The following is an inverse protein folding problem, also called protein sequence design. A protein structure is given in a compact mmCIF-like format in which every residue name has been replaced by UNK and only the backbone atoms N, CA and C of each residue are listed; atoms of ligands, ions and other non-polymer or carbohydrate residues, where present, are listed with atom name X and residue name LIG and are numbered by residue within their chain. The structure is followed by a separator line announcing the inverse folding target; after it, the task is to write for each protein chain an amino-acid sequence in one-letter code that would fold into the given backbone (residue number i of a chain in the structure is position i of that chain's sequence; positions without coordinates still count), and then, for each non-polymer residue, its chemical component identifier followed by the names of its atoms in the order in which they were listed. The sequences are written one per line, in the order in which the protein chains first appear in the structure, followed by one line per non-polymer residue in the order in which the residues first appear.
data_IF_775090694320
#
_entry.id   IF_775090694320
#
_cell.length_a   1.000
_cell.length_b   1.000
_cell.length_c   1.000
_cell.angle_alpha   90.00
_cell.angle_beta   90.00
_cell.angle_gamma   90.00
#
_symmetry.space_group_name_H-M   'P 1'
#
loop_
_entity.id
_entity.type
_entity.pdbx_description
1 polymer ?
#
# COMPACT_ATOMS: atom_id res chain seq x y z
N UNK A 1 15.49 -19.43 -9.68
CA UNK A 1 14.79 -20.52 -8.67
C UNK A 1 13.08 -19.38 -8.64
N UNK A 2 12.25 -19.86 -9.03
CA UNK A 2 11.14 -18.74 -9.03
C UNK A 2 10.81 -18.83 -7.82
N UNK A 3 10.80 -18.16 -6.53
CA UNK A 3 10.43 -18.46 -5.34
C UNK A 3 8.78 -18.00 -5.59
N UNK A 4 7.82 -18.98 -5.40
CA UNK A 4 6.47 -18.70 -5.49
C UNK A 4 5.40 -19.11 -4.12
N UNK A 5 5.17 -17.46 -3.98
CA UNK A 5 4.70 -17.31 -2.10
C UNK A 5 3.29 -17.60 -1.97
N UNK A 6 3.08 -18.54 -1.56
CA UNK A 6 1.24 -19.03 -1.40
C UNK A 6 0.96 -17.90 -0.72
N UNK A 7 -0.15 -18.06 -1.21
CA UNK A 7 -1.20 -17.01 -0.60
C UNK A 7 -1.69 -16.94 1.18
N UNK A 8 -1.85 -18.53 1.39
CA UNK A 8 -2.16 -18.77 2.55
C UNK A 8 -0.73 -18.04 3.37
N UNK A 9 0.62 -18.77 3.16
CA UNK A 9 1.38 -18.46 4.14
C UNK A 9 1.97 -16.50 3.69
N UNK A 10 1.67 -15.99 3.11
CA UNK A 10 1.28 -14.50 3.20
C UNK A 10 0.24 -14.12 4.68
N UNK A 11 -0.59 -14.49 4.54
CA UNK A 11 -2.04 -14.18 5.39
C UNK A 11 -1.17 -14.84 6.87
N UNK A 12 -0.60 -15.96 7.08
CA UNK A 12 -0.59 -16.33 8.09
C UNK A 12 0.46 -15.47 8.67
N UNK A 13 1.58 -15.32 7.63
CA UNK A 13 2.90 -14.88 8.34
C UNK A 13 3.33 -13.23 8.74
N UNK A 14 2.43 -12.82 7.88
CA UNK A 14 3.07 -11.06 7.53
C UNK A 14 1.55 -10.96 8.37
N UNK A 15 0.76 -10.87 7.87
CA UNK A 15 -0.86 -10.15 8.14
C UNK A 15 -0.75 -10.25 9.81
N UNK A 16 -0.72 -11.63 10.21
CA UNK A 16 -1.24 -12.06 11.88
C UNK A 16 -0.40 -11.34 13.04
N UNK A 17 0.86 -10.84 12.87
CA UNK A 17 1.48 -10.18 13.91
C UNK A 17 0.85 -8.45 13.61
N UNK A 18 0.26 -7.81 12.51
CA UNK A 18 -0.18 -6.36 12.87
C UNK A 18 -1.60 -6.51 13.20
N UNK A 19 -2.81 -7.98 12.72
CA UNK A 19 -3.99 -7.78 13.27
C UNK A 19 -4.11 -8.31 14.73
N UNK A 20 -3.01 -8.97 15.58
CA UNK A 20 -2.82 -9.24 16.62
C UNK A 20 -2.83 -7.78 17.73
N UNK A 21 -1.31 -6.88 17.04
CA UNK A 21 -1.35 -6.03 17.65
C UNK A 21 -2.02 -4.65 17.58
N UNK A 22 -2.65 -4.60 16.52
CA UNK A 22 -4.23 -3.83 16.62
C UNK A 22 -5.31 -4.24 17.67
N UNK A 23 -5.48 -5.83 17.35
CA UNK A 23 -6.14 -5.62 18.75
C UNK A 23 -6.23 -5.57 19.78
N UNK A 24 -4.94 -5.61 20.61
CA UNK A 24 -4.41 -5.76 21.60
C UNK A 24 -4.32 -4.22 21.98
N UNK A 25 -4.37 -2.84 20.95
CA UNK A 25 -3.98 -1.65 21.06
C UNK A 25 -5.29 -0.92 21.69
N UNK A 26 -6.27 -1.70 20.61
CA UNK A 26 -7.65 -1.54 20.72
C UNK A 26 -8.62 -2.10 22.24
N UNK A 27 -8.18 -3.05 22.66
CA UNK A 27 -8.48 -3.85 23.77
C UNK A 27 -7.89 -2.97 25.00
N UNK A 28 -6.17 -2.57 24.93
CA UNK A 28 -5.55 -1.73 26.14
C UNK A 28 -6.05 -0.42 26.36
N UNK A 29 -6.29 0.40 25.44
CA UNK A 29 -7.03 1.54 25.35
C UNK A 29 -8.25 1.44 25.39
N UNK A 30 -8.70 0.88 25.57
CA UNK A 30 -10.11 0.87 25.52
C UNK A 30 -11.29 1.59 24.43
N UNK A 31 -10.81 1.91 22.99
CA UNK A 31 -11.07 2.71 22.12
C UNK A 31 -11.64 1.87 21.14
N UNK A 32 -12.66 2.42 20.82
CA UNK A 32 -13.69 1.86 19.35
C UNK A 32 -13.60 2.66 18.17
N UNK A 33 -12.48 2.47 17.24
CA UNK A 33 -11.98 3.20 16.46
C UNK A 33 -13.26 3.28 15.00
N UNK A 34 -13.86 3.75 14.39
CA UNK A 34 -14.54 3.99 13.67
C UNK A 34 -14.05 3.88 12.03
N UNK A 35 -13.72 2.96 11.16
CA UNK A 35 -13.61 3.15 9.45
C UNK A 35 -15.19 3.08 8.88
N UNK A 36 -15.09 4.63 7.50
CA UNK A 36 -16.02 4.14 7.06
C UNK A 36 -15.83 3.80 5.40
N UNK A 37 -16.21 3.20 5.20
CA UNK A 37 -15.91 2.95 3.62
C UNK A 37 -16.58 3.26 2.31
N UNK A 38 -16.54 4.08 1.54
CA UNK A 38 -17.10 4.78 0.19
C UNK A 38 -17.02 3.34 -0.86
N UNK A 39 -18.02 2.98 -1.42
CA UNK A 39 -18.01 1.90 -2.63
C UNK A 39 -19.24 2.30 -3.10
N UNK A 40 -18.30 3.27 -4.32
CA UNK A 40 -19.29 4.03 -5.57
C UNK A 40 -19.11 3.58 -6.67
N UNK A 41 -18.48 2.37 -6.98
CA UNK A 41 -18.16 1.65 -8.54
C UNK A 41 -18.85 0.09 -8.60
N UNK A 42 -19.14 -0.06 -9.61
CA UNK A 42 -19.96 -1.86 -9.25
C UNK A 42 -19.07 -3.08 -9.98
N UNK A 43 -17.73 -2.26 -9.46
CA UNK A 43 -16.88 -3.12 -9.65
C UNK A 43 -17.01 -4.63 -8.86
N UNK A 44 -17.07 -5.96 -8.87
CA UNK A 44 -16.99 -7.25 -8.01
C UNK A 44 -16.13 -7.33 -7.35
N UNK A 45 -14.79 -6.63 -8.08
CA UNK A 45 -13.55 -7.12 -7.05
C UNK A 45 -13.28 -6.10 -5.91
N UNK A 46 -14.26 -4.84 -6.18
CA UNK A 46 -14.17 -3.73 -5.12
C UNK A 46 -15.03 -4.04 -3.97
N UNK A 47 -16.33 -5.11 -4.30
CA UNK A 47 -17.35 -5.15 -3.56
C UNK A 47 -16.26 -6.27 -2.58
N UNK A 48 -15.50 -7.20 -3.49
CA UNK A 48 -15.13 -8.51 -2.52
C UNK A 48 -14.32 -7.95 -1.48
N UNK A 49 -13.44 -6.74 -2.10
CA UNK A 49 -12.31 -6.45 -1.36
C UNK A 49 -12.76 -5.76 -0.05
N UNK A 50 -14.45 -4.80 -0.20
CA UNK A 50 -14.80 -4.53 0.81
C UNK A 50 -15.40 -4.99 2.21
N UNK A 51 -15.94 -6.32 1.11
CA UNK A 51 -16.64 -7.92 2.17
C UNK A 51 -14.98 -8.13 3.25
N UNK A 52 -14.01 -8.16 2.57
CA UNK A 52 -12.60 -8.62 3.18
C UNK A 52 -11.84 -7.88 4.34
N UNK A 53 -12.11 -6.59 3.87
CA UNK A 53 -12.00 -5.43 5.18
C UNK A 53 -13.13 -5.45 5.97
N UNK A 54 -14.09 -5.82 5.84
CA UNK A 54 -15.50 -5.63 6.83
C UNK A 54 -14.85 -6.86 7.63
N UNK A 55 -14.70 -7.83 7.29
CA UNK A 55 -14.18 -8.97 8.40
C UNK A 55 -13.01 -9.00 8.89
N UNK A 56 -12.15 -7.96 8.18
CA UNK A 56 -10.81 -7.79 8.97
C UNK A 56 -11.11 -7.18 10.39
N UNK A 57 -11.89 -6.25 10.28
CA UNK A 57 -12.14 -4.78 10.93
C UNK A 57 -13.26 -5.25 12.39
N UNK A 58 -13.80 -6.68 11.98
CA UNK A 58 -14.48 -7.32 12.59
C UNK A 58 -13.46 -8.13 14.05
N UNK A 59 -12.19 -8.92 13.20
CA UNK A 59 -11.91 -10.16 13.75
C UNK A 59 -10.91 -8.95 14.48
N UNK A 60 -10.22 -7.83 13.96
CA UNK A 60 -9.80 -6.65 15.33
C UNK A 60 -10.17 -5.70 16.58
N UNK A 61 -11.64 -5.91 15.86
CA UNK A 61 -12.29 -5.01 16.77
C UNK A 61 -12.46 -3.57 16.24
N UNK A 62 -12.07 -2.94 15.01
CA UNK A 62 -12.44 -2.00 14.33
C UNK A 62 -13.92 -1.66 13.98
N UNK A 63 -14.58 -0.58 14.59
CA UNK A 63 -16.08 -0.91 13.62
C UNK A 63 -15.66 -0.07 12.50
N UNK A 64 -16.76 -1.19 11.61
CA UNK A 64 -16.62 -0.77 10.25
C UNK A 64 -17.79 -0.38 9.31
N UNK A 65 -18.08 0.62 8.94
CA UNK A 65 -19.82 0.51 7.93
C UNK A 65 -19.45 0.76 6.47
N UNK A 66 -19.56 0.11 5.38
CA UNK A 66 -19.78 0.28 4.48
C UNK A 66 -21.18 1.18 3.54
N UNK A 67 -20.41 2.24 3.24
CA UNK A 67 -21.45 2.80 2.25
C UNK A 67 -21.39 2.35 1.07
N UNK A 68 -22.83 2.31 0.61
CA UNK A 68 -22.69 2.32 -0.95
C UNK A 68 -23.48 3.91 -1.85
N UNK A 69 -22.64 4.30 -2.17
CA UNK A 69 -23.47 5.49 -2.64
C UNK A 69 -23.62 5.98 -4.20
N UNK A 70 -24.13 6.12 -4.97
CA UNK A 70 -23.62 6.69 -6.18
C UNK A 70 -22.58 7.45 -6.30
N UNK A 71 -21.73 7.55 -7.52
CA UNK A 71 -20.48 7.95 -7.52
C UNK A 71 -20.39 9.51 -7.70
N UNK A 72 -22.43 10.08 -8.46
CA UNK A 72 -22.07 11.29 -8.37
C UNK A 72 -22.40 11.96 -6.94
N UNK A 73 -22.66 11.35 -5.81
CA UNK A 73 -22.78 11.64 -4.43
C UNK A 73 -22.43 11.26 -3.40
N UNK A 74 -20.94 10.48 -4.07
CA UNK A 74 -19.60 10.37 -3.21
C UNK A 74 -19.05 11.56 -2.77
N UNK A 75 -19.09 12.88 -3.56
CA UNK A 75 -18.14 13.83 -2.65
C UNK A 75 -19.12 14.45 -1.48
N UNK A 76 -19.99 14.60 -1.61
CA UNK A 76 -21.28 14.83 -0.52
C UNK A 76 -21.24 13.90 0.31
N UNK A 77 -20.74 12.63 0.69
CA UNK A 77 -20.95 11.70 1.59
C UNK A 77 -19.61 11.86 2.10
N UNK A 78 -18.55 12.03 1.36
CA UNK A 78 -17.43 12.10 2.13
C UNK A 78 -16.88 13.26 3.08
N UNK A 79 -17.73 14.50 2.78
CA UNK A 79 -17.73 15.68 3.12
C UNK A 79 -18.68 15.35 4.52
N UNK A 80 -19.91 15.18 4.61
CA UNK A 80 -20.54 14.44 5.46
C UNK A 80 -19.55 13.78 6.45
N UNK A 81 -19.16 12.62 6.05
CA UNK A 81 -17.69 11.81 6.63
C UNK A 81 -17.16 12.50 7.58
N UNK A 82 -16.42 13.90 6.81
CA UNK A 82 -15.27 14.18 7.38
C UNK A 82 -15.89 15.58 8.98
N UNK A 83 -16.86 15.50 8.34
CA UNK A 83 -17.42 16.70 9.64
C UNK A 83 -18.18 15.86 10.97
N UNK A 84 -18.08 14.15 10.79
CA UNK A 84 -19.09 13.65 11.88
C UNK A 84 -17.22 12.82 12.66
N UNK A 85 -17.46 14.15 14.04
CA UNK A 85 -16.85 13.16 15.17
C UNK A 85 -16.83 11.78 15.42
N UNK A 86 -17.34 11.10 15.31
CA UNK A 86 -17.79 9.54 15.36
C UNK A 86 -16.76 8.83 14.55
N UNK A 87 -16.31 9.25 13.80
CA UNK A 87 -15.89 8.16 12.39
C UNK A 87 -14.08 8.85 12.55
N UNK A 88 -13.36 8.05 12.55
CA UNK A 88 -11.76 8.16 12.88
C UNK A 88 -11.41 7.89 11.84
N UNK A 89 -11.36 7.36 10.71
CA UNK A 89 -11.10 6.89 9.35
C UNK A 89 -12.27 6.75 7.86
N UNK A 90 -11.45 7.37 6.76
CA UNK A 90 -12.40 6.91 5.83
C UNK A 90 -11.50 6.41 4.67
N UNK A 91 -12.20 5.62 4.08
CA UNK A 91 -11.66 4.43 2.97
C UNK A 91 -12.47 4.76 1.66
N UNK A 92 -12.22 4.79 0.60
CA UNK A 92 -12.92 4.92 -0.95
C UNK A 92 -12.20 4.19 -1.77
N UNK A 93 -13.40 3.09 -2.27
CA UNK A 93 -12.99 2.26 -3.16
C UNK A 93 -12.82 2.53 -4.50
N UNK A 94 -11.31 2.99 -5.05
CA UNK A 94 -11.31 3.15 -6.62
C UNK A 94 -10.90 2.44 -7.54
N UNK A 95 -11.41 2.32 -8.81
CA UNK A 95 -11.47 3.43 -9.51
C UNK A 95 -13.37 4.22 -9.47
N UNK A 96 -13.07 4.89 -9.26
CA UNK A 96 -14.84 5.55 -9.13
C UNK A 96 -14.93 6.29 -10.46
N UNK A 97 -14.32 7.14 -11.31
CA UNK A 97 -14.20 7.67 -12.52
C UNK A 97 -13.41 7.08 -13.14
N UNK A 98 -11.79 7.13 -12.78
CA UNK A 98 -10.79 6.22 -13.73
C UNK A 98 -10.23 7.58 -14.35
N UNK A 99 -10.43 8.49 -13.96
CA UNK A 99 -9.36 9.58 -14.82
C UNK A 99 -8.99 10.68 -13.08
N UNK A 100 -8.95 11.55 -13.60
CA UNK A 100 -8.63 13.51 -12.58
C UNK A 100 -9.18 13.23 -11.91
N UNK A 101 -10.58 13.09 -11.55
CA UNK A 101 -11.64 13.22 -10.90
C UNK A 101 -11.22 12.08 -9.74
N UNK A 102 -10.89 10.91 -9.32
CA UNK A 102 -10.15 10.07 -7.81
C UNK A 102 -9.57 11.13 -7.49
N UNK A 103 -8.17 11.89 -8.59
CA UNK A 103 -7.44 12.40 -7.58
C UNK A 103 -8.10 13.43 -6.62
N UNK A 104 -9.12 14.33 -7.39
CA UNK A 104 -9.41 15.24 -6.75
C UNK A 104 -10.57 14.64 -5.43
N UNK A 105 -11.39 13.52 -5.08
CA UNK A 105 -11.36 12.73 -4.32
C UNK A 105 -10.92 12.52 -3.45
N UNK A 106 -9.48 12.07 -3.77
CA UNK A 106 -8.50 12.00 -2.77
C UNK A 106 -8.19 12.88 -1.73
N UNK A 107 -8.43 14.05 -2.39
CA UNK A 107 -8.01 15.64 -1.83
C UNK A 107 -9.28 15.96 -0.52
N UNK A 108 -10.38 15.93 -1.18
CA UNK A 108 -11.63 16.02 -0.60
C UNK A 108 -11.93 15.63 0.50
N UNK A 109 -10.99 13.83 1.25
CA UNK A 109 -10.91 13.38 2.56
C UNK A 109 -9.82 14.31 3.33
N UNK A 110 -10.59 14.65 4.48
CA UNK A 110 -9.74 15.00 5.64
C UNK A 110 -8.23 14.14 5.87
N UNK A 111 -7.36 14.60 5.60
CA UNK A 111 -6.11 14.33 5.96
C UNK A 111 -5.78 13.49 7.78
N UNK A 112 -6.95 14.26 8.43
CA UNK A 112 -6.63 13.58 9.67
C UNK A 112 -7.65 11.99 9.52
N UNK A 113 -8.63 11.90 8.75
CA UNK A 113 -8.73 10.51 8.40
C UNK A 113 -8.62 9.81 7.14
N UNK A 114 -8.03 10.21 6.64
CA UNK A 114 -7.02 9.55 5.37
C UNK A 114 -6.57 8.42 5.84
N UNK A 115 -7.03 7.10 6.06
CA UNK A 115 -6.56 5.98 6.52
C UNK A 115 -5.81 5.13 5.24
N UNK A 116 -5.51 5.86 3.88
CA UNK A 116 -4.90 4.92 2.66
C UNK A 116 -3.97 5.94 2.12
N UNK A 117 -3.70 7.44 3.49
CA UNK A 117 -2.52 8.10 2.77
C UNK A 117 -2.31 8.65 1.02
N UNK A 118 -3.25 8.80 0.48
CA UNK A 118 -3.77 9.31 -0.64
C UNK A 118 -3.89 10.57 -0.89
N UNK A 119 -4.36 11.74 0.50
CA UNK A 119 -4.11 12.92 -0.11
C UNK A 119 -2.47 13.45 -0.19
N UNK A 120 -2.59 14.49 -1.31
CA UNK A 120 -1.57 15.41 -1.48
C UNK A 120 -0.49 15.43 -0.26
N UNK A 121 -1.02 15.61 0.75
CA UNK A 121 -0.39 15.70 1.78
C UNK A 121 0.92 14.91 2.44
N UNK A 122 0.18 13.52 2.01
CA UNK A 122 0.81 12.11 2.36
C UNK A 122 1.79 12.26 1.44
N UNK A 123 1.06 11.72 -0.31
CA UNK A 123 2.27 11.90 -1.01
C UNK A 123 3.20 12.71 -1.02
N UNK A 124 3.00 13.74 -0.81
CA UNK A 124 4.31 15.10 -0.78
C UNK A 124 5.09 14.34 0.43
N UNK A 125 5.02 14.31 1.49
CA UNK A 125 5.66 14.05 2.74
C UNK A 125 6.35 12.59 2.43
N UNK A 126 5.50 11.80 2.31
CA UNK A 126 6.45 10.48 1.44
C UNK A 126 7.60 10.67 0.09
N UNK A 127 7.63 11.36 -0.25
CA UNK A 127 8.43 11.87 -1.20
C UNK A 127 9.83 12.56 -0.79
N UNK A 128 9.47 13.41 0.10
CA UNK A 128 10.05 14.37 0.53
C UNK A 128 10.78 13.31 2.03
N UNK A 129 10.81 12.46 2.41
CA UNK A 129 10.81 11.85 3.06
C UNK A 129 10.25 12.26 5.07
N UNK A 130 9.53 12.71 4.70
CA UNK A 130 8.86 13.82 6.29
C UNK A 130 8.33 11.92 6.62
N UNK A 131 8.85 11.51 7.98
CA UNK A 131 8.27 10.61 8.82
C UNK A 131 7.41 11.30 9.88
N UNK A 132 7.52 12.37 10.22
CA UNK A 132 6.69 13.28 11.34
C UNK A 132 5.43 14.12 10.67
N UNK A 133 4.28 14.36 11.32
CA UNK A 133 2.97 15.39 10.88
C UNK A 133 3.64 16.84 11.69
N UNK A 134 4.26 16.46 13.00
CA UNK A 134 4.20 17.71 13.94
C UNK A 134 5.80 17.34 14.03
N UNK A 135 5.96 18.90 14.44
CA UNK A 135 7.64 18.94 14.99
C UNK A 135 8.51 18.14 15.81
N UNK A 136 7.28 18.02 17.16
CA UNK A 136 7.40 16.92 18.14
C UNK A 136 7.89 15.68 17.83
N UNK A 137 7.62 14.52 16.64
CA UNK A 137 8.10 13.43 16.43
C UNK A 137 7.20 12.62 16.93
N UNK A 138 5.55 13.05 17.47
CA UNK A 138 4.54 12.21 18.56
C UNK A 138 3.99 11.72 17.15
N UNK A 139 3.66 12.23 16.26
CA UNK A 139 3.01 11.81 14.76
C UNK A 139 3.20 11.49 13.56
N UNK A 140 3.53 10.22 13.76
CA UNK A 140 3.49 9.62 12.06
C UNK A 140 3.08 9.78 11.29
N UNK A 141 3.83 10.09 10.64
CA UNK A 141 3.16 10.77 8.56
C UNK A 141 2.69 9.14 8.18
N UNK A 142 1.49 9.49 7.63
CA UNK A 142 1.16 7.96 6.93
C UNK A 142 1.38 8.00 5.70
N UNK A 143 1.69 7.02 5.09
CA UNK A 143 2.32 6.54 3.86
C UNK A 143 1.57 5.42 2.80
N UNK A 144 1.04 5.40 1.68
CA UNK A 144 0.40 4.97 1.22
C UNK A 144 0.23 3.17 1.49
N UNK A 145 -0.63 3.21 1.46
CA UNK A 145 -1.23 0.99 2.28
C UNK A 145 -0.92 0.78 1.36
N UNK A 146 -0.67 0.57 0.15
CA UNK A 146 -0.08 -0.69 -1.33
C UNK A 146 1.17 -0.61 -1.46
N UNK A 147 1.67 0.71 -1.47
CA UNK A 147 3.32 0.99 -1.60
C UNK A 147 3.99 -0.12 0.01
N UNK A 148 3.26 0.75 1.33
CA UNK A 148 3.70 -0.01 2.63
C UNK A 148 3.72 -1.45 2.74
N UNK A 149 2.52 -2.22 2.32
CA UNK A 149 2.33 -3.36 2.40
C UNK A 149 3.45 -4.13 1.38
N UNK A 150 3.76 -3.88 0.19
CA UNK A 150 5.09 -4.10 -0.85
C UNK A 150 6.04 -4.09 0.27
N UNK A 151 6.74 -2.86 0.87
CA UNK A 151 7.72 -3.04 1.77
C UNK A 151 7.50 -4.00 3.12
N UNK A 152 6.69 -4.27 3.74
CA UNK A 152 6.35 -4.85 4.71
C UNK A 152 6.75 -6.77 4.75
N UNK A 153 6.30 -6.77 3.66
CA UNK A 153 6.33 -8.04 2.33
C UNK A 153 7.93 -8.28 2.11
N UNK A 154 8.72 -6.95 1.71
CA UNK A 154 9.98 -7.40 1.25
C UNK A 154 11.08 -7.30 2.95
N UNK A 155 10.42 -6.84 3.65
CA UNK A 155 11.23 -7.32 5.11
C UNK A 155 11.00 -8.31 5.78
N UNK A 156 10.19 -8.74 5.53
CA UNK A 156 9.55 -10.19 5.78
C UNK A 156 10.43 -11.44 5.24
N UNK A 157 10.44 -11.16 4.43
CA UNK A 157 11.32 -11.89 3.18
C UNK A 157 12.73 -12.03 3.24
N UNK A 158 13.50 -10.64 4.22
CA UNK A 158 14.78 -10.67 4.27
C UNK A 158 15.32 -10.06 3.01
N UNK A 159 14.19 -9.17 1.73
CA UNK A 159 15.40 -8.73 1.23
C UNK A 159 16.24 -7.50 1.52
N UNK A 160 15.56 -7.11 2.73
CA UNK A 160 15.92 -5.54 3.55
C UNK A 160 16.60 -6.60 4.11
N UNK A 161 18.38 -5.50 4.45
CA UNK A 161 19.59 -5.87 4.81
C UNK A 161 19.38 -5.30 6.51
N UNK A 162 19.19 -5.96 7.50
CA UNK A 162 18.76 -5.19 8.64
C UNK A 162 20.35 -4.68 9.35
N UNK A 163 21.16 -5.54 9.15
CA UNK A 163 22.58 -4.83 9.46
C UNK A 163 23.03 -3.59 9.11
N UNK A 164 22.43 -2.95 7.81
CA UNK A 164 22.63 -1.47 7.34
C UNK A 164 21.90 -0.38 8.28
N UNK A 165 22.23 0.88 8.65
CA UNK A 165 21.38 1.60 9.27
C UNK A 165 20.06 1.98 8.84
N UNK A 166 18.86 2.57 9.26
CA UNK A 166 17.99 2.95 9.04
C UNK A 166 18.16 3.66 7.68
N UNK A 167 16.98 3.76 6.40
CA UNK A 167 16.89 4.34 5.38
C UNK A 167 17.94 3.52 4.51
N UNK A 168 18.86 2.92 5.04
CA UNK A 168 20.01 2.60 3.76
C UNK A 168 20.14 0.85 3.44
N UNK A 169 18.84 0.17 4.33
CA UNK A 169 19.20 -1.03 3.98
C UNK A 169 19.02 -1.95 2.63
N UNK A 170 18.18 -1.28 1.81
CA UNK A 170 18.20 -2.00 0.68
C UNK A 170 19.79 -1.30 0.19
N UNK A 171 20.41 -1.24 0.53
CA UNK A 171 22.30 -0.60 -0.60
C UNK A 171 22.12 -2.04 -0.86
N UNK A 172 22.85 -1.73 -2.28
CA UNK A 172 23.37 -3.17 -3.54
C UNK A 172 21.98 -3.83 -4.09
N UNK A 173 21.09 -3.43 -3.68
CA UNK A 173 19.78 -3.81 -4.05
C UNK A 173 19.42 -3.16 -5.38
N UNK A 174 19.01 -4.14 -6.67
CA UNK A 174 18.40 -3.32 -7.43
C UNK A 174 17.04 -3.89 -7.89
N UNK A 175 15.85 -2.78 -7.94
CA UNK A 175 14.84 -3.18 -8.12
C UNK A 175 14.15 -2.57 -9.45
N UNK A 176 13.22 -3.12 -10.06
CA UNK A 176 13.23 -2.82 -10.73
C UNK A 176 11.10 -3.02 -10.56
N UNK A 177 10.45 -2.05 -10.85
CA UNK A 177 8.55 -1.46 -11.11
C UNK A 177 7.90 -1.49 -12.14
N UNK A 178 7.55 -2.88 -12.18
CA UNK A 178 6.50 -2.33 -13.42
C UNK A 178 5.33 -2.29 -13.49
N UNK A 179 5.08 -0.60 -12.89
CA UNK A 179 4.06 0.52 -13.21
C UNK A 179 3.99 1.55 -12.44
N UNK A 180 3.70 2.64 -13.44
CA UNK A 180 3.94 3.98 -13.12
C UNK A 180 2.50 4.56 -12.52
N UNK A 181 2.00 4.22 -12.37
CA UNK A 181 0.36 4.74 -11.64
C UNK A 181 1.01 5.40 -10.54
N UNK A 182 0.38 6.93 -10.13
CA UNK A 182 0.54 7.93 -9.36
C UNK A 182 -0.22 6.80 -7.72
N UNK A 183 -0.45 6.04 -7.74
CA UNK A 183 -1.04 5.53 -6.26
C UNK A 183 -0.33 4.31 -5.90
N UNK A 184 0.26 3.94 -6.75
CA UNK A 184 1.18 2.35 -6.71
C UNK A 184 2.69 2.55 -7.06
N UNK A 185 3.04 2.30 -8.04
CA UNK A 185 4.25 2.74 -9.06
C UNK A 185 5.02 3.82 -8.37
N UNK A 186 5.03 4.51 -8.56
CA UNK A 186 5.65 5.81 -8.34
C UNK A 186 5.98 6.02 -7.04
N UNK A 187 4.56 5.92 -6.29
CA UNK A 187 5.24 5.97 -4.64
C UNK A 187 5.96 4.63 -4.09
N UNK A 188 5.47 3.66 -4.70
CA UNK A 188 6.80 2.30 -4.26
C UNK A 188 8.42 2.79 -4.85
N UNK A 189 8.41 3.33 -5.77
CA UNK A 189 9.81 3.61 -6.56
C UNK A 189 10.20 4.27 -5.53
N UNK A 190 9.73 5.52 -4.67
CA UNK A 190 9.74 6.81 -4.03
C UNK A 190 10.63 5.77 -2.83
N UNK A 191 9.78 5.59 -2.24
CA UNK A 191 10.05 4.27 -0.60
C UNK A 191 11.10 3.56 -1.04
N UNK A 192 11.49 2.87 -1.96
CA UNK A 192 12.63 1.79 -2.19
C UNK A 192 13.86 2.76 -1.64
N UNK A 193 13.60 3.79 -2.75
CA UNK A 193 15.18 4.38 -3.03
C UNK A 193 15.26 5.48 -2.00
N UNK A 194 14.26 5.66 -1.40
CA UNK A 194 14.27 6.33 0.34
C UNK A 194 15.20 5.51 1.22
N UNK A 195 14.96 4.09 0.89
CA UNK A 195 15.63 3.09 1.48
C UNK A 195 16.77 2.50 1.19
N UNK A 196 17.41 3.39 0.03
CA UNK A 196 18.88 2.85 -0.33
C UNK A 196 18.99 1.94 -1.52
N UNK A 197 17.47 1.53 -2.23
CA UNK A 197 17.31 0.39 -3.17
C UNK A 197 17.93 1.31 -4.37
N UNK A 198 18.72 1.22 -5.69
CA UNK A 198 18.68 1.21 -6.78
C UNK A 198 17.79 1.12 -7.92
N UNK A 199 16.66 1.69 -7.88
CA UNK A 199 15.05 1.64 -8.50
C UNK A 199 14.69 2.30 -9.85
N UNK A 200 14.41 1.21 -10.62
CA UNK A 200 13.89 1.67 -12.22
C UNK A 200 12.72 0.99 -12.55
N UNK A 201 11.87 2.36 -12.83
CA UNK A 201 10.34 2.26 -12.81
C UNK A 201 10.13 2.47 -14.66
N UNK A 202 9.65 1.32 -14.65
CA UNK A 202 8.92 1.00 -16.44
C UNK A 202 7.45 0.86 -16.60
N UNK A 203 7.35 1.46 -17.81
CA UNK A 203 6.24 0.85 -18.54
C UNK A 203 5.69 -0.38 -18.63
N UNK A 204 4.39 -0.76 -18.71
CA UNK A 204 3.52 -2.23 -18.48
C UNK A 204 4.25 -2.42 -20.65
N UNK A 205 4.13 -1.22 -21.45
CA UNK A 205 3.90 -1.27 -22.63
C UNK A 205 5.28 -1.13 -23.08
N UNK A 206 6.26 -0.83 -22.33
CA UNK A 206 8.08 -0.97 -22.61
C UNK A 206 8.67 -2.11 -23.07
N UNK A 207 8.81 -2.02 -24.19
CA UNK A 207 9.60 -3.33 -25.06
C UNK A 207 10.69 -2.92 -24.19
N UNK A 208 11.16 -4.09 -23.07
CA UNK A 208 12.19 -3.96 -22.29
C UNK A 208 12.78 -5.38 -22.55
N UNK A 209 14.02 -5.75 -23.42
CA UNK A 209 14.58 -7.07 -23.15
C UNK A 209 15.47 -7.20 -21.76
N UNK A 210 14.25 -7.28 -20.86
CA UNK A 210 15.00 -7.49 -19.59
C UNK A 210 15.77 -8.94 -19.17
N UNK A 211 17.33 -8.76 -19.96
CA UNK A 211 18.50 -10.15 -19.68
C UNK A 211 18.14 -9.63 -18.16
N UNK A 212 17.39 -10.89 -17.49
CA UNK A 212 17.74 -11.73 -16.83
C UNK A 212 18.71 -13.05 -16.66
N UNK A 213 19.78 -11.98 -15.91
CA UNK A 213 21.48 -12.58 -16.22
C UNK A 213 20.80 -14.13 -15.02
N UNK A 214 20.58 -15.24 -15.57
CA UNK A 214 20.23 -16.37 -14.71
C UNK A 214 21.72 -17.19 -14.28
N UNK A 215 23.02 -16.86 -14.55
CA UNK A 215 23.88 -16.76 -14.06
C UNK A 215 24.51 -16.46 -12.69
N UNK A 216 23.99 -17.38 -11.61
CA UNK A 216 24.90 -17.13 -10.47
C UNK A 216 26.31 -17.62 -10.80
N UNK A 217 27.10 -17.01 -11.01
CA UNK A 217 28.66 -17.40 -10.84
C UNK A 217 29.11 -17.22 -9.58
N UNK A 218 29.75 -18.27 -9.34
CA UNK A 218 30.18 -18.34 -7.62
C UNK A 218 31.44 -17.23 -7.37
N UNK A 219 31.92 -16.31 -7.86
CA UNK A 219 33.34 -15.71 -8.09
C UNK A 219 32.88 -13.89 -8.22
N UNK A 220 31.94 -13.68 -7.45
CA UNK A 220 32.00 -12.44 -7.51
C UNK A 220 31.36 -11.45 -6.20
N UNK A 221 32.31 -11.21 -5.23
CA UNK A 221 31.56 -10.93 -4.00
C UNK A 221 30.61 -10.19 -3.36
N UNK A 222 29.85 -9.23 -4.25
CA UNK A 222 29.19 -8.14 -5.05
C UNK A 222 28.04 -8.82 -5.82
N UNK A 223 27.27 -9.65 -5.30
CA UNK A 223 25.93 -10.09 -6.13
C UNK A 223 24.49 -9.02 -5.75
N UNK A 224 24.60 -8.22 -7.16
CA UNK A 224 23.46 -6.99 -6.93
C UNK A 224 22.28 -8.16 -7.74
N UNK A 225 21.25 -8.02 -6.58
CA UNK A 225 20.18 -8.50 -6.03
C UNK A 225 19.00 -8.26 -7.18
N UNK A 226 18.70 -8.84 -7.81
CA UNK A 226 17.35 -7.97 -9.23
C UNK A 226 15.87 -8.40 -8.40
N UNK A 227 15.13 -7.40 -8.22
CA UNK A 227 13.63 -7.83 -7.76
C UNK A 227 12.87 -7.21 -8.94
N UNK A 228 11.57 -8.05 -9.92
CA UNK A 228 10.55 -7.37 -10.19
C UNK A 228 9.36 -7.29 -9.49
N UNK A 229 8.72 -6.15 -9.34
CA UNK A 229 7.58 -5.82 -8.84
C UNK A 229 6.62 -5.51 -9.77
N UNK A 230 5.43 -6.28 -10.30
CA UNK A 230 4.60 -6.06 -11.01
C UNK A 230 3.55 -5.49 -10.23
N UNK A 231 2.62 -4.27 -10.14
CA UNK A 231 1.61 -3.64 -9.77
C UNK A 231 0.43 -3.42 -10.76
N UNK A 232 -0.58 -4.06 -10.70
CA UNK A 232 -1.47 -3.60 -12.12
C UNK A 232 -2.39 -4.71 -12.51
N UNK A 233 -3.43 -4.71 -12.66
CA UNK A 233 -4.70 -5.37 -13.47
C UNK A 233 -4.73 -6.86 -14.05
N UNK A 234 -5.73 -7.03 -13.84
CA UNK A 234 -6.11 -8.49 -14.19
C UNK A 234 -6.58 -8.42 -15.38
N UNK A 235 -5.77 -9.14 -16.53
CA UNK A 235 -6.29 -9.39 -18.09
C UNK A 235 -6.27 -10.88 -17.78
N UNK A 236 -7.76 -11.69 -18.22
CA UNK A 236 -8.75 -12.44 -18.14
C UNK A 236 -7.50 -13.69 -18.75
N UNK A 237 -6.73 -13.26 -19.96
CA UNK A 237 -5.46 -13.94 -20.31
C UNK A 237 -4.12 -14.19 -19.53
N UNK A 238 -4.11 -13.09 -18.51
CA UNK A 238 -3.07 -13.45 -17.62
C UNK A 238 -3.04 -13.52 -16.26
N UNK A 239 -2.30 -14.86 -15.47
CA UNK A 239 -2.67 -15.31 -14.71
C UNK A 239 -1.60 -14.37 -13.68
N UNK A 240 -2.47 -13.89 -12.92
CA UNK A 240 -1.67 -13.39 -11.55
C UNK A 240 -0.20 -13.62 -10.85
N UNK A 241 1.14 -12.63 -11.21
CA UNK A 241 2.52 -12.73 -11.40
C UNK A 241 2.85 -11.28 -10.69
N UNK A 242 1.77 -11.78 -9.05
CA UNK A 242 2.50 -11.09 -7.98
C UNK A 242 2.39 -12.13 -7.11
N UNK A 243 3.54 -12.88 -6.82
CA UNK A 243 3.82 -13.92 -6.01
C UNK A 243 2.97 -14.93 -6.84
N UNK A 244 3.35 -15.68 -8.24
CA UNK A 244 2.82 -17.01 -7.70
C UNK A 244 3.59 -17.66 -7.46
#
# INVERSE_FOLDING_TARGET
MKRSFPSCLFQRLVLKPFREEIKNTINTRGIHPKLVGFLANQDPAALKYAESTAKTCTETGVVFELKKCNREDLEDEIVKANEDESINGIMVYYPVFGDRQDQYLQNVVDSSKDVEGLCHKYIYNMYHNIRFIDKEQTKKCIIPCTPLAIVKVLEYIKVYNPILAYGNRLHGRVITIVNRSEIVGRPLAALLANDGGKVYSIDINAYIDVRVYSSFSIYKPFSTAYLVIRTGYYSPSYRPCIFE
#
